data_IF_694432646427
#
_entry.id   IF_694432646427
#
_cell.length_a   1.000
_cell.length_b   1.000
_cell.length_c   1.000
_cell.angle_alpha   90.00
_cell.angle_beta   90.00
_cell.angle_gamma   90.00
#
_symmetry.space_group_name_H-M   'P 1'
#
loop_
_entity.id
_entity.type
_entity.pdbx_description
1 polymer ?
#
# COMPACT_ATOMS: atom_id res chain seq x y z
N UNK A 1 8.57 -5.29 39.86
CA UNK A 1 7.92 -4.66 38.54
C UNK A 1 9.19 -4.35 38.08
N UNK A 2 9.42 -4.09 36.79
CA UNK A 2 10.49 -4.13 35.96
C UNK A 2 10.46 -2.59 35.36
N UNK A 3 11.11 -1.50 35.49
CA UNK A 3 12.07 -0.17 35.62
C UNK A 3 12.34 -0.14 34.44
N UNK A 4 11.86 0.28 33.12
CA UNK A 4 12.46 0.04 31.64
C UNK A 4 13.42 1.09 31.55
N UNK A 5 14.34 1.21 31.25
CA UNK A 5 16.32 1.98 31.00
C UNK A 5 15.54 2.46 29.85
N UNK A 6 15.82 3.81 29.72
CA UNK A 6 15.95 4.48 27.97
C UNK A 6 17.37 4.31 27.91
N UNK A 7 17.79 4.19 27.11
CA UNK A 7 19.66 3.94 26.83
C UNK A 7 20.19 5.16 25.38
N UNK A 8 20.38 6.48 25.79
CA UNK A 8 20.62 7.27 24.75
C UNK A 8 21.80 6.71 23.34
N UNK A 9 21.02 6.88 22.08
CA UNK A 9 21.48 6.66 21.36
C UNK A 9 21.53 5.47 20.83
N UNK A 10 20.34 4.65 20.97
CA UNK A 10 19.85 3.20 20.34
C UNK A 10 19.01 3.66 18.99
N UNK A 11 19.09 3.46 17.87
CA UNK A 11 18.80 3.18 16.37
C UNK A 11 17.00 2.64 17.25
N UNK A 12 16.27 2.86 17.79
CA UNK A 12 15.14 2.79 18.33
C UNK A 12 14.27 3.57 17.21
N UNK A 13 14.19 3.01 16.05
CA UNK A 13 13.45 3.45 14.71
C UNK A 13 12.45 2.30 14.93
N UNK A 14 11.59 2.62 15.83
CA UNK A 14 10.08 2.21 15.91
C UNK A 14 9.79 0.91 15.33
N UNK A 15 9.79 -0.88 16.21
CA UNK A 15 9.72 -1.41 16.38
C UNK A 15 8.22 -1.43 17.14
N UNK A 16 8.10 -0.68 17.45
CA UNK A 16 6.48 -0.95 18.41
C UNK A 16 5.40 0.13 17.20
N UNK A 17 6.30 1.31 16.63
CA UNK A 17 5.25 1.61 15.34
C UNK A 17 5.11 0.90 14.24
N UNK A 18 6.15 0.02 14.04
CA UNK A 18 5.77 -1.23 13.16
C UNK A 18 4.53 -2.10 14.13
N UNK A 19 4.57 -2.39 14.77
CA UNK A 19 3.23 -3.02 15.08
C UNK A 19 2.21 -2.76 15.36
N UNK A 20 2.43 -1.21 15.54
CA UNK A 20 1.22 -0.50 15.73
C UNK A 20 0.57 -0.29 14.38
N UNK A 21 1.26 -0.53 13.27
CA UNK A 21 1.01 -0.11 11.90
C UNK A 21 0.15 -1.07 11.34
N UNK A 22 0.96 -2.36 12.06
CA UNK A 22 0.79 -3.79 11.06
C UNK A 22 -0.94 -4.10 12.13
N UNK A 23 -1.01 -3.64 13.54
CA UNK A 23 -2.05 -3.54 14.15
C UNK A 23 -3.16 -2.57 13.21
N UNK A 24 -3.17 -1.71 12.79
CA UNK A 24 -3.73 -0.26 11.80
C UNK A 24 -4.11 -1.13 10.49
N UNK A 25 -3.67 -2.18 9.91
CA UNK A 25 -3.35 -2.57 8.46
C UNK A 25 -4.51 -2.49 7.59
N UNK A 26 -5.67 -2.74 8.58
CA UNK A 26 -7.00 -2.49 7.57
C UNK A 26 -7.53 -0.75 7.38
N UNK A 27 -6.81 0.08 8.32
CA UNK A 27 -7.05 1.48 8.11
C UNK A 27 -5.97 1.99 7.30
N UNK A 28 -4.61 1.55 7.23
CA UNK A 28 -4.08 1.59 5.91
C UNK A 28 -4.02 1.50 4.71
N UNK A 29 -4.32 0.21 4.44
CA UNK A 29 -5.42 -0.34 3.18
C UNK A 29 -6.69 0.84 3.23
N UNK A 30 -7.27 0.97 3.77
CA UNK A 30 -8.46 1.87 3.68
C UNK A 30 -8.21 3.18 3.27
N UNK A 31 -6.96 3.67 3.51
CA UNK A 31 -6.33 4.85 3.45
C UNK A 31 -5.67 4.71 1.96
N UNK A 32 -4.62 3.69 1.62
CA UNK A 32 -4.30 3.78 0.43
C UNK A 32 -5.55 3.78 -0.78
N UNK A 33 -6.40 3.12 -0.40
CA UNK A 33 -7.62 3.15 -1.25
C UNK A 33 -8.29 4.42 -1.49
N UNK A 34 -8.03 5.11 -0.59
CA UNK A 34 -8.95 6.71 -0.84
C UNK A 34 -7.99 7.56 -1.70
N UNK A 35 -6.66 7.36 -1.02
CA UNK A 35 -5.59 8.50 -1.48
C UNK A 35 -4.92 8.38 -2.36
N UNK A 36 -4.93 6.90 -2.85
CA UNK A 36 -3.85 6.73 -4.29
C UNK A 36 -4.55 6.03 -5.12
N UNK A 37 -5.63 4.85 -4.82
CA UNK A 37 -6.11 4.15 -5.63
C UNK A 37 -7.51 4.87 -6.39
N UNK A 38 -8.30 5.64 -5.89
CA UNK A 38 -9.16 6.17 -6.34
C UNK A 38 -9.02 7.25 -7.09
N UNK A 39 -8.30 8.38 -6.78
CA UNK A 39 -7.68 9.86 -7.64
C UNK A 39 -7.08 8.86 -8.79
N UNK A 40 -6.30 8.20 -8.47
CA UNK A 40 -5.24 7.48 -10.61
C UNK A 40 -6.39 7.04 -10.49
N UNK A 41 -7.06 5.93 -10.44
CA UNK A 41 -8.28 5.49 -10.93
C UNK A 41 -9.02 6.39 -12.08
N UNK A 42 -9.20 7.98 -11.14
CA UNK A 42 -10.11 9.03 -11.79
C UNK A 42 -9.67 9.61 -13.17
N UNK A 43 -8.05 10.11 -12.77
CA UNK A 43 -7.47 10.27 -13.39
C UNK A 43 -7.15 9.41 -15.04
N UNK A 44 -6.84 8.34 -14.75
CA UNK A 44 -6.86 7.06 -15.59
C UNK A 44 -8.31 7.02 -16.59
N UNK A 45 -9.41 7.00 -15.74
CA UNK A 45 -10.91 7.39 -16.28
C UNK A 45 -10.80 7.92 -17.31
N UNK A 46 -10.48 9.23 -17.96
CA UNK A 46 -10.40 10.21 -18.98
C UNK A 46 -9.41 9.57 -20.31
N UNK A 47 -8.09 8.81 -19.97
CA UNK A 47 -7.20 8.14 -21.49
C UNK A 47 -7.92 6.27 -21.30
N UNK A 48 -8.96 6.19 -20.78
CA UNK A 48 -9.63 4.44 -20.96
C UNK A 48 -10.39 4.81 -22.20
N UNK A 49 -10.28 3.56 -23.11
CA UNK A 49 -11.08 3.54 -23.78
C UNK A 49 -12.04 3.79 -23.86
N UNK A 50 -13.28 3.71 -24.37
CA UNK A 50 -14.80 3.23 -24.28
C UNK A 50 -15.61 1.74 -24.27
N UNK A 51 -14.65 1.37 -24.49
CA UNK A 51 -14.76 -0.38 -23.91
C UNK A 51 -14.38 -0.46 -22.60
N UNK A 52 -13.61 0.10 -21.90
CA UNK A 52 -13.00 0.07 -20.47
C UNK A 52 -14.42 0.63 -19.52
N UNK A 53 -14.87 1.84 -20.31
CA UNK A 53 -15.52 2.87 -19.04
C UNK A 53 -16.82 2.07 -18.71
N UNK A 54 -17.63 1.36 -19.54
CA UNK A 54 -18.60 0.27 -18.78
C UNK A 54 -18.46 -0.12 -18.10
N UNK A 55 -17.22 -0.86 -17.43
CA UNK A 55 -16.18 -2.03 -16.58
C UNK A 55 -15.53 -0.89 -15.55
N UNK A 56 -15.80 0.35 -15.42
CA UNK A 56 -15.05 1.09 -14.62
C UNK A 56 -15.41 1.06 -13.04
N UNK A 57 -16.82 0.63 -12.51
CA UNK A 57 -17.38 0.88 -11.62
C UNK A 57 -16.97 -0.60 -10.82
N UNK A 58 -17.02 -1.83 -11.45
CA UNK A 58 -16.50 -2.87 -11.37
C UNK A 58 -14.78 -2.97 -11.13
N UNK A 59 -14.06 -2.60 -12.06
CA UNK A 59 -12.83 -2.32 -12.01
C UNK A 59 -12.45 -1.71 -10.61
N UNK A 60 -13.04 -0.27 -10.16
CA UNK A 60 -12.90 0.37 -9.27
C UNK A 60 -12.89 -0.78 -7.80
N UNK A 61 -13.86 -1.42 -7.52
CA UNK A 61 -14.07 -2.39 -6.65
C UNK A 61 -13.35 -3.73 -6.57
N UNK A 62 -12.61 -3.97 -8.25
CA UNK A 62 -11.88 -5.32 -7.73
C UNK A 62 -10.55 -4.42 -7.44
N UNK A 63 -10.21 -3.59 -7.99
CA UNK A 63 -9.16 -2.83 -7.31
C UNK A 63 -8.75 -2.40 -5.69
N UNK A 64 -9.82 -2.56 -5.12
CA UNK A 64 -10.19 -2.28 -3.90
C UNK A 64 -9.93 -3.12 -3.32
N UNK A 65 -10.30 -4.33 -3.80
CA UNK A 65 -10.46 -5.88 -2.71
C UNK A 65 -9.29 -6.47 -2.68
N UNK A 66 -9.33 -7.14 -1.82
CA UNK A 66 -8.28 -8.19 -1.57
C UNK A 66 -7.85 -9.42 -2.53
N UNK A 67 -7.06 -9.67 -2.94
CA UNK A 67 -6.68 -10.40 -4.30
C UNK A 67 -7.64 -11.49 -3.85
N UNK A 68 -6.85 -12.66 -3.20
CA UNK A 68 -7.83 -13.78 -2.30
C UNK A 68 -9.36 -13.49 -2.30
N UNK A 69 -9.85 -12.48 -2.81
CA UNK A 69 -11.60 -12.21 -2.84
C UNK A 69 -11.66 -11.61 -3.85
N UNK A 70 -11.13 -11.94 -5.12
CA UNK A 70 -11.43 -11.73 -6.23
C UNK A 70 -11.70 -13.10 -6.93
N UNK A 71 -12.70 -13.40 -7.60
CA UNK A 71 -12.77 -14.24 -8.69
C UNK A 71 -12.04 -14.79 -9.23
N UNK A 72 -12.02 -15.87 -10.02
CA UNK A 72 -10.90 -15.96 -11.47
C UNK A 72 -11.66 -15.51 -12.61
N UNK A 73 -13.12 -15.32 -12.70
CA UNK A 73 -13.25 -14.85 -13.78
C UNK A 73 -13.40 -13.06 -14.07
N UNK A 74 -13.42 -12.97 -12.92
CA UNK A 74 -12.45 -11.16 -11.94
C UNK A 74 -11.07 -10.99 -12.64
N UNK A 75 -10.58 -11.77 -12.32
CA UNK A 75 -9.12 -11.55 -12.56
C UNK A 75 -8.78 -11.03 -14.20
N UNK A 76 -9.20 -11.98 -15.09
CA UNK A 76 -8.79 -11.88 -16.26
C UNK A 76 -9.64 -10.88 -16.87
N UNK A 77 -10.53 -10.19 -16.44
CA UNK A 77 -10.50 -8.85 -16.90
C UNK A 77 -10.04 -8.12 -16.48
N UNK A 78 -9.68 -7.97 -15.28
CA UNK A 78 -8.69 -6.97 -14.31
C UNK A 78 -7.54 -6.84 -14.88
N UNK A 79 -6.76 -8.44 -14.97
CA UNK A 79 -5.42 -8.29 -16.08
C UNK A 79 -4.89 -7.52 -17.36
N UNK A 80 -6.23 -7.94 -18.48
CA UNK A 80 -6.48 -7.47 -19.37
C UNK A 80 -6.11 -5.56 -19.27
N UNK A 81 -6.57 -5.02 -18.40
CA UNK A 81 -6.83 -3.69 -18.30
C UNK A 81 -5.98 -2.87 -17.40
N UNK A 82 -4.59 -3.91 -16.51
CA UNK A 82 -3.48 -3.55 -16.41
C UNK A 82 -2.45 -3.62 -17.47
N UNK A 83 -2.60 -4.74 -17.87
CA UNK A 83 -1.75 -4.90 -19.46
C UNK A 83 -1.69 -3.53 -20.36
N UNK A 84 -2.80 -2.70 -20.73
CA UNK A 84 -3.12 -1.59 -21.27
C UNK A 84 -3.12 -0.45 -20.41
N UNK A 85 -2.28 -0.35 -19.06
CA UNK A 85 -2.57 0.60 -18.34
C UNK A 85 -1.33 0.21 -17.34
N UNK A 86 -0.03 0.78 -17.48
CA UNK A 86 0.98 0.52 -16.62
C UNK A 86 0.68 1.50 -15.10
N UNK A 87 0.41 2.48 -15.06
CA UNK A 87 -0.10 3.21 -13.97
C UNK A 87 -0.86 2.57 -12.86
N UNK A 88 -2.06 1.94 -13.66
CA UNK A 88 -2.93 1.17 -12.84
C UNK A 88 -2.34 -0.36 -12.12
N UNK A 89 -1.63 -0.56 -13.54
CA UNK A 89 -0.57 -2.01 -12.82
C UNK A 89 0.08 -1.69 -11.70
N UNK A 90 0.87 -0.26 -11.52
CA UNK A 90 1.72 -0.18 -10.50
C UNK A 90 1.28 -0.22 -9.17
N UNK A 91 0.20 0.76 -9.33
CA UNK A 91 -0.69 0.81 -7.99
C UNK A 91 -1.21 -0.11 -7.33
N UNK A 92 -1.31 -1.08 -8.37
CA UNK A 92 -2.46 -2.51 -7.91
C UNK A 92 -0.64 -3.45 -7.47
N UNK A 93 0.09 -3.16 -8.18
CA UNK A 93 1.24 -4.48 -7.70
C UNK A 93 1.56 -3.51 -6.40
N UNK A 94 2.10 -2.60 -6.05
CA UNK A 94 2.60 -1.83 -4.79
C UNK A 94 1.20 -2.01 -3.40
N UNK A 95 -0.20 -2.23 -4.05
CA UNK A 95 -1.05 -2.46 -2.91
C UNK A 95 -1.06 -3.80 -2.89
N UNK A 96 -0.47 -4.65 -3.21
CA UNK A 96 0.25 -6.07 -3.04
C UNK A 96 0.90 -6.61 -2.20
N UNK A 97 2.02 -5.75 -2.33
CA UNK A 97 3.06 -5.76 -2.31
C UNK A 97 2.95 -5.19 -0.70
N UNK A 98 2.05 -4.32 -0.13
CA UNK A 98 1.94 -3.48 0.73
C UNK A 98 1.13 -4.46 2.14
N UNK A 99 0.09 -5.20 1.20
CA UNK A 99 -1.08 -6.38 2.09
C UNK A 99 0.44 -7.77 2.23
N UNK A 100 1.29 -8.23 1.57
CA UNK A 100 1.84 -9.14 1.30
C UNK A 100 2.65 -8.93 2.70
N UNK A 101 3.15 -7.99 3.21
CA UNK A 101 4.20 -7.02 4.05
C UNK A 101 3.11 -7.66 5.71
N UNK A 102 1.98 -7.42 5.67
CA UNK A 102 1.31 -7.52 6.76
C UNK A 102 0.96 -9.16 6.66
N UNK A 103 0.87 -9.72 5.87
CA UNK A 103 0.50 -11.52 6.30
C UNK A 103 1.57 -12.30 6.81
N UNK A 104 2.76 -11.68 5.99
CA UNK A 104 4.05 -12.26 6.77
C UNK A 104 4.09 -12.74 8.50
N UNK A 105 3.78 -13.76 9.08
CA UNK A 105 3.87 -14.36 10.33
C UNK A 105 5.31 -14.56 10.57
N UNK A 106 5.61 -13.97 11.63
CA UNK A 106 7.31 -14.43 12.30
C UNK A 106 7.93 -14.21 11.67
N UNK A 107 7.62 -12.70 11.21
CA UNK A 107 8.74 -11.85 10.12
C UNK A 107 9.66 -11.06 12.02
N UNK A 108 10.80 -10.80 11.94
CA UNK A 108 11.07 -10.03 13.18
C UNK A 108 10.45 -8.53 12.63
N UNK A 109 10.43 -7.75 14.08
CA UNK A 109 9.76 -6.44 13.42
C UNK A 109 10.44 -5.54 12.99
N UNK A 110 11.93 -6.25 12.76
CA UNK A 110 12.91 -4.78 11.95
C UNK A 110 13.02 -5.45 10.61
N UNK A 111 13.14 -6.50 9.75
CA UNK A 111 13.01 -6.91 9.21
C UNK A 111 11.82 -6.43 8.50
N UNK A 112 10.58 -6.18 8.90
CA UNK A 112 9.33 -5.63 8.63
C UNK A 112 9.15 -4.24 8.59
N UNK A 113 9.68 -3.34 9.10
CA UNK A 113 10.32 -2.04 9.36
C UNK A 113 11.19 -1.93 8.10
N UNK A 114 12.45 -2.55 7.78
CA UNK A 114 13.23 -2.67 6.53
C UNK A 114 12.42 -2.66 5.23
N UNK A 115 11.31 -3.66 5.16
CA UNK A 115 10.42 -4.02 3.78
C UNK A 115 9.54 -2.92 3.40
N UNK A 116 9.20 -2.13 4.54
CA UNK A 116 8.46 -1.42 4.79
C UNK A 116 8.61 0.35 3.95
N UNK A 117 10.07 0.70 4.48
CA UNK A 117 10.84 1.67 4.58
C UNK A 117 11.07 1.09 3.15
N UNK A 118 11.56 0.15 2.08
CA UNK A 118 11.88 0.11 1.23
C UNK A 118 10.80 0.16 0.50
N UNK A 119 9.91 -0.22 0.31
CA UNK A 119 8.37 0.19 -0.20
C UNK A 119 7.85 1.52 -0.18
N UNK A 120 8.17 1.83 0.81
CA UNK A 120 8.21 3.64 1.03
C UNK A 120 8.99 4.08 -0.25
N UNK A 121 10.50 4.16 -0.10
CA UNK A 121 11.26 4.40 -1.64
C UNK A 121 11.44 4.26 -2.43
N UNK A 122 10.53 2.95 -2.84
CA UNK A 122 10.41 3.01 -4.29
C UNK A 122 8.75 3.30 -4.74
N UNK A 123 7.79 3.28 -3.74
CA UNK A 123 6.82 4.14 -4.09
C UNK A 123 6.66 5.68 -4.58
N UNK A 124 8.24 6.65 -3.38
CA UNK A 124 8.17 7.33 -3.95
C UNK A 124 8.89 8.28 -5.45
N UNK A 125 9.62 6.44 -5.61
CA UNK A 125 10.42 6.77 -6.66
C UNK A 125 9.62 6.52 -8.08
N UNK A 126 8.08 6.33 -8.18
CA UNK A 126 7.38 5.68 -9.19
C UNK A 126 6.86 6.31 -10.13
N UNK A 127 6.53 7.77 -9.69
CA UNK A 127 6.44 8.84 -10.82
C UNK A 127 5.02 9.30 -10.52
N UNK A 128 4.01 8.79 -9.87
CA UNK A 128 2.74 8.40 -9.75
C UNK A 128 2.55 9.27 -7.96
N UNK A 129 2.55 10.73 -8.09
CA UNK A 129 1.97 11.41 -7.37
C UNK A 129 1.46 11.48 -6.25
N UNK A 130 0.33 10.32 -6.58
CA UNK A 130 -0.73 10.18 -4.98
C UNK A 130 0.00 9.15 -4.55
N UNK A 131 0.85 7.94 -5.14
CA UNK A 131 1.72 6.67 -4.61
C UNK A 131 2.65 7.66 -3.68
N UNK A 132 3.22 8.24 -4.51
CA UNK A 132 4.48 9.46 -3.56
C UNK A 132 4.43 9.91 -2.58
N UNK A 133 3.05 10.67 -2.60
CA UNK A 133 2.28 11.52 -1.17
C UNK A 133 2.34 10.59 0.01
N UNK A 134 1.59 9.14 -0.47
CA UNK A 134 1.32 8.52 0.50
C UNK A 134 2.16 7.24 1.27
N UNK A 135 3.43 7.40 0.81
CA UNK A 135 4.67 6.84 1.00
C UNK A 135 5.25 7.69 1.81
N UNK A 136 5.21 9.24 1.19
CA UNK A 136 5.87 10.10 2.25
C UNK A 136 5.16 9.90 3.25
N UNK A 137 3.92 9.92 3.97
CA UNK A 137 3.10 9.78 4.59
C UNK A 137 3.41 8.86 5.45
N UNK A 138 3.21 7.82 4.87
CA UNK A 138 3.34 6.23 5.52
C UNK A 138 4.87 6.18 6.33
N UNK A 139 5.89 6.69 5.97
CA UNK A 139 7.59 6.83 6.23
C UNK A 139 7.38 7.60 7.62
N UNK A 140 6.16 8.80 7.16
CA UNK A 140 6.76 9.96 8.67
C UNK A 140 6.02 8.96 9.36
N UNK A 141 5.01 8.34 9.57
CA UNK A 141 4.10 7.42 10.01
C UNK A 141 5.51 6.41 10.98
N UNK A 142 5.96 5.87 10.34
CA UNK A 142 7.11 4.87 10.54
C UNK A 142 8.37 5.44 11.73
N UNK A 143 8.12 6.75 11.20
CA UNK A 143 9.58 7.33 12.02
C UNK A 143 9.19 8.20 13.23
N UNK A 144 8.14 8.32 13.80
CA UNK A 144 7.63 9.01 14.91
C UNK A 144 7.57 8.43 16.21
N UNK A 145 8.55 8.40 16.97
CA UNK A 145 8.56 7.95 18.44
C UNK A 145 7.33 7.95 18.84
N UNK A 146 6.91 6.34 19.82
CA UNK A 146 5.81 6.37 20.58
C UNK A 146 6.29 7.13 21.48
N UNK A 147 5.06 8.24 21.64
CA UNK A 147 5.48 9.40 22.97
C UNK A 147 4.71 8.64 24.49
#
# INVERSE_FOLDING_TARGET
RPIAHHVPGKLEVDVETVQAIANNRFDIMRQYRKRVMEPVLRQQKSLMDDEIRPRYRKLKQLLSREITLIQPKEKETLESVLERNAVLRQIYEKSHELQALWRQRGLKPQDKLNALMEWCREAEASGIRYLEEFAEHLRAYSLRPST
#
